data_IF_056463598843
#
_entry.id   IF_056463598843
#
_cell.length_a   1.000
_cell.length_b   1.000
_cell.length_c   1.000
_cell.angle_alpha   90.00
_cell.angle_beta   90.00
_cell.angle_gamma   90.00
#
_symmetry.space_group_name_H-M   'P 1'
#
loop_
_entity.id
_entity.type
_entity.pdbx_description
1 polymer ?
#
# COMPACT_ATOMS: atom_id res chain seq x y z
N UNK A 1 -2.44 24.92 9.82
CA UNK A 1 -1.84 24.50 9.91
C UNK A 1 -1.42 24.40 9.82
N UNK A 2 -1.93 24.68 9.35
CA UNK A 2 -1.64 23.93 9.10
C UNK A 2 -1.51 23.38 8.85
N UNK A 3 -1.04 23.46 9.27
CA UNK A 3 -0.25 23.40 7.98
C UNK A 3 -0.40 22.49 8.12
N UNK A 4 -0.11 22.39 7.47
CA UNK A 4 0.04 22.34 7.75
C UNK A 4 -0.33 20.90 7.11
N UNK A 5 -0.51 21.39 7.24
CA UNK A 5 -0.26 20.84 6.91
C UNK A 5 -0.51 20.37 5.89
N UNK A 6 0.01 21.00 5.83
CA UNK A 6 0.57 20.37 4.80
C UNK A 6 1.04 19.03 4.59
N UNK A 7 0.28 17.98 4.65
CA UNK A 7 0.19 16.57 4.47
C UNK A 7 0.58 16.61 3.43
N UNK A 8 1.48 16.05 2.67
CA UNK A 8 1.59 15.46 1.49
C UNK A 8 0.88 14.41 1.24
N UNK A 9 0.11 14.49 0.07
CA UNK A 9 -0.88 13.13 0.22
C UNK A 9 -0.03 11.95 -0.71
N UNK A 10 0.87 11.87 -1.25
CA UNK A 10 1.73 10.69 -1.49
C UNK A 10 2.40 9.89 -0.33
N UNK A 11 2.58 10.88 0.39
CA UNK A 11 3.62 10.45 1.85
C UNK A 11 2.62 8.82 2.47
N UNK A 12 0.98 9.52 2.37
CA UNK A 12 0.31 8.89 2.91
C UNK A 12 -0.21 8.01 2.21
N UNK A 13 -0.03 7.77 0.76
CA UNK A 13 -0.47 6.99 0.05
C UNK A 13 1.21 5.85 -0.21
N UNK A 14 2.13 5.96 0.33
CA UNK A 14 3.58 5.59 0.10
C UNK A 14 3.53 4.65 1.56
N UNK A 15 3.40 5.32 2.69
CA UNK A 15 2.98 4.80 3.57
C UNK A 15 1.81 3.38 3.38
N UNK A 16 0.53 3.44 2.75
CA UNK A 16 -0.52 2.66 2.39
C UNK A 16 0.14 1.48 1.57
N UNK A 17 1.14 1.95 0.45
CA UNK A 17 1.81 1.09 -0.39
C UNK A 17 2.54 0.24 0.26
N UNK A 18 3.33 0.09 0.94
CA UNK A 18 4.37 -0.35 1.82
C UNK A 18 3.35 -1.36 2.88
N UNK A 19 2.58 -0.91 3.49
CA UNK A 19 2.06 -1.73 4.48
C UNK A 19 1.45 -2.63 3.90
N UNK A 20 0.49 -2.52 2.32
CA UNK A 20 -0.07 -3.70 1.79
C UNK A 20 0.85 -4.65 0.68
N UNK A 21 2.65 -4.39 0.63
CA UNK A 21 3.57 -5.25 0.59
C UNK A 21 3.70 -5.73 1.62
N UNK A 22 3.81 -5.29 2.98
CA UNK A 22 3.98 -6.09 3.94
C UNK A 22 3.30 -7.01 3.84
N UNK A 23 2.21 -6.85 4.24
CA UNK A 23 0.61 -7.77 3.92
C UNK A 23 1.04 -8.85 3.07
N UNK A 24 1.31 -8.31 1.86
CA UNK A 24 1.06 -9.75 0.69
C UNK A 24 2.57 -9.94 0.92
N UNK A 25 3.45 -10.28 1.53
CA UNK A 25 4.68 -10.91 1.63
C UNK A 25 4.36 -11.77 3.22
N UNK A 26 3.27 -11.18 4.17
CA UNK A 26 3.00 -12.36 4.78
C UNK A 26 2.14 -13.15 4.47
N UNK A 27 1.27 -13.00 3.26
CA UNK A 27 -0.09 -14.00 2.65
C UNK A 27 0.70 -14.94 1.90
N UNK A 28 1.57 -14.40 1.23
CA UNK A 28 2.64 -15.19 0.34
C UNK A 28 3.16 -16.52 1.31
N UNK A 29 4.24 -15.96 2.26
CA UNK A 29 4.71 -17.42 3.25
C UNK A 29 3.50 -18.17 3.92
N UNK A 30 2.32 -17.34 4.18
CA UNK A 30 1.07 -18.46 5.03
C UNK A 30 0.35 -19.41 3.50
N UNK A 31 0.88 -18.94 2.38
CA UNK A 31 0.32 -20.10 1.37
C UNK A 31 -1.03 -19.02 0.82
N UNK A 32 -1.67 -18.25 1.17
CA UNK A 32 -3.08 -17.47 1.27
C UNK A 32 -2.72 -16.92 -0.40
N UNK A 33 -3.10 -17.33 -1.27
CA UNK A 33 -2.56 -17.62 -2.96
C UNK A 33 -3.89 -15.89 -3.33
N UNK A 34 -4.69 -16.59 -3.02
CA UNK A 34 -6.09 -15.45 -3.09
C UNK A 34 -5.87 -13.94 -2.64
N UNK A 35 -5.37 -14.15 -1.56
CA UNK A 35 -5.58 -12.74 -0.47
C UNK A 35 -4.83 -11.95 -0.74
N UNK A 36 -3.33 -12.48 -1.17
CA UNK A 36 -1.70 -12.01 -1.70
C UNK A 36 -1.86 -11.61 -3.07
N UNK A 37 -2.90 -12.05 -4.20
CA UNK A 37 -3.12 -11.67 -5.01
C UNK A 37 -3.79 -9.98 -4.77
N UNK A 38 -4.98 -10.52 -4.42
CA UNK A 38 -5.72 -9.21 -4.01
C UNK A 38 -4.68 -8.06 -3.10
N UNK A 39 -3.93 -8.17 -2.01
CA UNK A 39 -3.28 -7.04 -1.90
C UNK A 39 -2.19 -6.60 -3.00
N UNK A 40 -1.69 -7.51 -3.86
CA UNK A 40 -1.00 -7.18 -4.77
C UNK A 40 -1.52 -6.12 -5.53
N UNK A 41 -2.73 -6.62 -6.16
CA UNK A 41 -3.75 -5.69 -6.79
C UNK A 41 -3.99 -4.35 -6.49
N UNK A 42 -4.33 -4.20 -5.07
CA UNK A 42 -4.54 -2.78 -4.02
C UNK A 42 -3.27 -2.51 -3.97
N UNK A 43 -1.77 -2.86 -4.08
CA UNK A 43 -0.74 -2.09 -4.30
C UNK A 43 -0.10 -1.50 -5.30
N UNK A 44 -0.82 -2.13 -6.84
CA UNK A 44 -0.18 -1.72 -8.11
C UNK A 44 -1.37 -0.47 -8.07
N UNK A 45 -2.33 -0.53 -7.27
CA UNK A 45 -3.15 0.69 -7.25
C UNK A 45 -2.83 1.70 -6.47
N UNK A 46 -2.89 1.70 -5.41
CA UNK A 46 -1.71 2.57 -4.47
C UNK A 46 -0.33 3.46 -5.71
N UNK A 47 0.30 2.71 -5.74
CA UNK A 47 1.62 3.19 -6.67
C UNK A 47 1.35 3.74 -7.58
N UNK A 48 0.14 3.39 -8.57
CA UNK A 48 -0.80 4.22 -9.65
C UNK A 48 -0.65 5.80 -9.26
N UNK A 49 -1.88 5.61 -8.39
CA UNK A 49 -1.49 6.97 -7.77
C UNK A 49 -0.56 7.84 -7.29
N UNK A 50 0.54 6.94 -6.59
CA UNK A 50 1.78 7.66 -6.43
C UNK A 50 1.89 8.01 -7.34
N UNK A 51 2.41 7.73 -8.61
CA UNK A 51 2.83 8.01 -9.97
C UNK A 51 2.07 9.23 -11.01
#
# INVERSE_FOLDING_TARGET
>A
MFGLFKKDPRKKLQTQYEKLLYDAMVLQRSGDIMSYSTVTEEANMVLDQIN
#
